data_IF_278413645242
#
_entry.id   IF_278413645242
#
_cell.length_a   1.000
_cell.length_b   1.000
_cell.length_c   1.000
_cell.angle_alpha   90.00
_cell.angle_beta   90.00
_cell.angle_gamma   90.00
#
_symmetry.space_group_name_H-M   'P 1'
#
loop_
_entity.id
_entity.type
_entity.pdbx_description
1 polymer ?
#
# COMPACT_ATOMS: atom_id res chain seq x y z
N UNK A 1 4.43 15.51 18.76
CA UNK A 1 4.59 14.15 18.05
C UNK A 1 4.59 14.61 16.51
N UNK A 2 5.53 13.86 15.87
CA UNK A 2 5.31 13.78 13.98
C UNK A 2 4.44 13.19 13.78
N UNK A 3 3.66 13.75 12.31
CA UNK A 3 2.36 13.05 11.52
C UNK A 3 2.57 11.84 10.99
N UNK A 4 1.71 11.02 10.47
CA UNK A 4 1.80 9.78 9.74
C UNK A 4 2.68 10.05 8.40
N UNK A 5 2.00 11.86 7.89
CA UNK A 5 2.37 11.72 6.39
C UNK A 5 3.77 11.97 6.30
N UNK A 6 4.57 12.64 7.44
CA UNK A 6 5.94 12.35 7.83
C UNK A 6 6.71 11.48 7.58
N UNK A 7 5.91 10.34 8.29
CA UNK A 7 6.97 9.28 7.76
C UNK A 7 6.41 8.51 6.33
N UNK A 8 5.64 8.96 5.90
CA UNK A 8 5.40 8.40 4.14
C UNK A 8 6.44 9.61 3.32
N UNK A 9 6.74 10.85 3.73
CA UNK A 9 7.27 11.31 3.36
C UNK A 9 8.73 11.00 3.26
N UNK A 10 9.23 10.45 4.79
CA UNK A 10 10.55 9.76 4.73
C UNK A 10 10.29 8.61 3.83
N UNK A 11 9.52 7.84 3.96
CA UNK A 11 9.42 6.72 2.90
C UNK A 11 9.63 7.03 1.53
N UNK A 12 9.91 8.19 1.04
CA UNK A 12 9.87 8.57 -0.38
C UNK A 12 8.46 8.86 -1.06
N UNK A 13 7.03 8.62 -0.36
CA UNK A 13 5.94 9.14 -1.05
C UNK A 13 5.62 9.69 -1.98
N UNK A 14 6.38 11.42 -1.82
CA UNK A 14 6.84 11.77 -2.77
C UNK A 14 7.32 11.30 -4.31
N UNK A 15 8.22 10.78 -4.17
CA UNK A 15 7.96 9.70 -5.88
C UNK A 15 7.24 9.64 -6.49
N UNK A 16 6.42 8.93 -5.43
CA UNK A 16 5.26 8.01 -6.18
C UNK A 16 4.47 8.82 -7.21
N UNK A 17 4.41 10.24 -7.14
CA UNK A 17 3.75 11.23 -8.24
C UNK A 17 2.10 11.30 -7.86
N UNK A 18 1.82 11.12 -7.13
CA UNK A 18 0.15 10.59 -6.65
C UNK A 18 -0.58 11.76 -7.68
N UNK A 19 -1.62 11.20 -8.30
CA UNK A 19 -2.54 12.00 -8.96
C UNK A 19 -3.54 12.89 -8.05
N UNK A 20 -4.44 13.53 -8.35
CA UNK A 20 -5.44 14.19 -7.24
C UNK A 20 -6.34 13.45 -6.55
N UNK A 21 -6.86 12.61 -7.20
CA UNK A 21 -7.65 11.27 -6.74
C UNK A 21 -6.77 10.44 -5.55
N UNK A 22 -6.10 10.72 -5.89
CA UNK A 22 -4.68 9.62 -4.97
C UNK A 22 -4.65 10.32 -3.84
N UNK A 23 -4.01 11.71 -4.02
CA UNK A 23 -4.22 12.46 -2.90
C UNK A 23 -4.93 12.21 -1.90
N UNK A 24 -6.05 12.72 -2.53
CA UNK A 24 -7.13 12.97 -1.34
C UNK A 24 -7.84 11.89 -0.85
N UNK A 25 -7.66 10.81 -1.46
CA UNK A 25 -7.75 8.96 -0.69
C UNK A 25 -6.35 8.99 0.27
N UNK A 26 -5.44 9.46 0.03
CA UNK A 26 -4.11 9.14 0.59
C UNK A 26 -4.24 10.54 2.48
N UNK A 27 -4.92 11.68 1.89
CA UNK A 27 -4.88 12.24 2.96
C UNK A 27 -6.57 11.70 4.08
N UNK A 28 -7.25 11.26 3.42
CA UNK A 28 -8.49 10.84 4.17
C UNK A 28 -7.81 9.23 4.98
N UNK A 29 -7.07 8.67 4.63
CA UNK A 29 -6.44 7.34 5.22
C UNK A 29 -5.31 7.98 6.20
N UNK A 30 -4.49 8.85 5.99
CA UNK A 30 -3.85 9.25 6.71
C UNK A 30 -4.63 10.04 8.60
N UNK A 31 -5.38 11.10 8.13
CA UNK A 31 -6.67 11.46 9.47
C UNK A 31 -7.12 10.66 9.69
N UNK A 32 -7.61 9.61 9.23
CA UNK A 32 -8.27 7.91 9.71
C UNK A 32 -7.41 7.16 10.56
N UNK A 33 -5.86 7.13 10.24
CA UNK A 33 -5.21 5.94 11.34
C UNK A 33 -4.06 6.99 12.21
N UNK A 34 -4.33 7.89 11.83
CA UNK A 34 -3.13 9.37 12.67
C UNK A 34 -3.48 8.73 14.20
N UNK A 35 -4.61 8.56 14.52
CA UNK A 35 -4.93 8.14 16.38
C UNK A 35 -4.55 6.82 16.89
N UNK A 36 -4.79 6.01 15.29
CA UNK A 36 -4.40 4.51 15.67
C UNK A 36 -2.57 4.76 15.97
N UNK A 37 -2.28 5.50 15.56
CA UNK A 37 -0.58 5.24 14.81
C UNK A 37 0.20 6.09 16.48
N UNK A 38 -0.44 7.23 16.49
CA UNK A 38 -0.28 7.91 17.88
C UNK A 38 -0.16 7.07 18.92
N UNK A 39 -1.16 6.33 19.34
CA UNK A 39 -1.37 5.31 20.55
C UNK A 39 -0.68 4.24 20.58
N UNK A 40 0.16 3.71 19.30
CA UNK A 40 0.67 2.64 19.15
C UNK A 40 1.91 3.07 19.51
N UNK A 41 2.47 4.14 18.95
CA UNK A 41 4.21 4.51 19.34
C UNK A 41 4.05 5.22 20.97
N UNK A 42 2.53 5.16 21.13
CA UNK A 42 2.61 6.00 22.91
C UNK A 42 3.26 4.69 23.77
N UNK A 43 2.05 3.64 23.50
CA UNK A 43 2.30 2.34 24.16
C UNK A 43 3.56 1.16 23.73
N UNK A 44 4.45 1.91 22.63
CA UNK A 44 5.64 1.00 22.64
C UNK A 44 6.52 1.97 22.39
N UNK A 45 7.27 2.71 23.27
CA UNK A 45 7.68 3.70 23.46
C UNK A 45 9.63 3.43 23.12
N UNK A 46 9.75 1.96 23.38
CA UNK A 46 11.13 1.20 23.44
C UNK A 46 11.35 0.79 21.86
N UNK A 47 9.84 0.92 20.81
CA UNK A 47 10.24 0.57 19.30
C UNK A 47 10.15 1.64 18.46
N UNK A 48 11.15 1.57 17.43
CA UNK A 48 11.10 2.42 15.99
C UNK A 48 9.42 2.94 16.03
N UNK A 49 9.16 4.07 15.12
CA UNK A 49 8.17 4.77 15.28
C UNK A 49 7.74 3.33 13.76
N UNK A 50 8.61 3.57 12.54
CA UNK A 50 8.47 2.99 11.57
C UNK A 50 7.57 1.60 11.92
N UNK A 51 8.15 0.83 13.02
CA UNK A 51 7.39 -0.59 13.05
C UNK A 51 6.02 -0.31 13.38
N UNK A 52 5.91 0.74 14.30
CA UNK A 52 4.52 0.72 14.97
C UNK A 52 3.48 1.43 13.55
N UNK A 53 4.15 2.47 12.73
CA UNK A 53 3.58 2.21 10.94
C UNK A 53 3.08 0.90 10.86
N UNK A 54 4.07 0.32 10.54
CA UNK A 54 3.96 -1.26 9.78
C UNK A 54 2.46 -1.71 10.48
N UNK A 55 3.06 -1.61 11.52
CA UNK A 55 1.90 -2.22 12.77
C UNK A 55 0.12 -1.55 12.27
N UNK A 56 0.36 -0.88 12.65
CA UNK A 56 -1.01 0.13 11.82
C UNK A 56 -0.92 0.33 10.93
N UNK A 57 -0.49 -0.04 9.29
CA UNK A 57 -1.09 -0.74 8.35
C UNK A 57 -1.45 -1.68 8.11
N UNK A 58 -0.64 -2.65 8.61
CA UNK A 58 -0.93 -4.18 8.88
C UNK A 58 -2.81 -4.40 8.92
N UNK A 59 -2.73 -3.97 10.59
CA UNK A 59 -4.22 -4.00 11.32
C UNK A 59 -5.12 -3.23 10.21
N UNK A 60 -5.05 -2.19 9.80
CA UNK A 60 -5.60 -1.43 8.60
C UNK A 60 -5.93 -2.40 7.55
N UNK A 61 -5.10 -2.99 6.56
CA UNK A 61 -5.02 -3.55 5.95
C UNK A 61 -6.04 -4.95 6.19
N UNK A 62 -5.60 -5.89 6.96
CA UNK A 62 -6.40 -7.02 7.41
C UNK A 62 -7.73 -6.44 7.54
N UNK A 63 -8.46 -5.29 8.20
CA UNK A 63 -9.45 -4.57 8.57
C UNK A 63 -10.64 -4.39 7.22
N UNK A 64 -9.75 -3.33 6.01
CA UNK A 64 -10.52 -2.99 4.89
C UNK A 64 -10.74 -4.40 4.12
N UNK A 65 -9.68 -5.68 4.18
CA UNK A 65 -9.51 -6.34 2.79
C UNK A 65 -10.52 -7.39 3.83
N UNK A 66 -10.79 -7.90 4.95
CA UNK A 66 -12.08 -8.76 5.50
C UNK A 66 -13.39 -8.07 5.18
N UNK A 67 -13.25 -6.73 5.13
CA UNK A 67 -14.15 -5.95 4.98
C UNK A 67 -15.14 -6.22 3.27
N UNK A 68 -13.84 -5.65 2.92
CA UNK A 68 -14.56 -6.02 0.95
C UNK A 68 -14.62 -6.73 0.80
N UNK A 69 -14.05 -8.44 1.22
CA UNK A 69 -14.49 -9.74 0.88
C UNK A 69 -15.81 -10.02 1.53
N UNK A 70 -15.92 -9.82 2.71
CA UNK A 70 -17.76 -9.61 3.37
C UNK A 70 -18.50 -8.91 2.41
N UNK A 71 -18.58 -8.05 1.93
CA UNK A 71 -19.49 -7.19 0.73
C UNK A 71 -19.21 -7.27 -0.59
N UNK A 72 -18.19 -8.07 -1.08
CA UNK A 72 -17.99 -8.56 -2.42
C UNK A 72 -19.11 -8.83 -3.32
N UNK A 73 -19.74 -9.69 -2.84
CA UNK A 73 -21.27 -9.99 -3.98
C UNK A 73 -21.82 -8.58 -3.68
N UNK A 74 -22.24 -7.78 -2.93
CA UNK A 74 -23.09 -6.49 -3.28
C UNK A 74 -22.02 -5.55 -3.79
N UNK A 75 -20.72 -5.41 -3.79
CA UNK A 75 -20.46 -4.76 -4.63
C UNK A 75 -20.23 -4.93 -5.81
N UNK A 76 -19.61 -5.91 -6.60
CA UNK A 76 -20.40 -6.72 -7.79
C UNK A 76 -21.43 -6.19 -8.28
N UNK A 77 -22.79 -6.51 -7.92
CA UNK A 77 -23.88 -6.26 -8.13
C UNK A 77 -24.67 -4.77 -8.46
N UNK A 78 -23.85 -3.89 -7.44
CA UNK A 78 -23.46 -2.37 -7.15
C UNK A 78 -23.12 -1.76 -8.77
N UNK A 79 -21.59 -2.13 -9.12
CA UNK A 79 -20.93 -2.23 -9.87
C UNK A 79 -21.75 -2.49 -11.64
N UNK A 80 -22.77 -4.18 -11.23
CA UNK A 80 -23.56 -3.75 -12.66
C UNK A 80 -24.42 -3.58 -12.58
N UNK A 81 -24.91 -2.71 -11.69
CA UNK A 81 -26.30 -1.99 -12.31
C UNK A 81 -26.11 -0.52 -12.42
N UNK A 82 -24.92 -0.05 -11.91
CA UNK A 82 -24.51 1.05 -12.58
C UNK A 82 -24.22 0.98 -13.87
N UNK A 83 -23.02 0.21 -14.23
CA UNK A 83 -22.81 -0.29 -15.11
C UNK A 83 -24.09 -0.22 -16.78
N UNK A 84 -25.36 -0.89 -16.24
CA UNK A 84 -26.26 -1.34 -17.01
C UNK A 84 -27.77 0.18 -16.93
N UNK A 85 -27.16 1.07 -15.99
CA UNK A 85 -27.98 2.14 -15.90
C UNK A 85 -27.50 3.20 -16.37
N UNK A 86 -26.10 3.92 -16.14
CA UNK A 86 -25.15 5.40 -16.75
C UNK A 86 -24.67 4.77 -18.06
N UNK A 87 -24.71 3.24 -18.56
CA UNK A 87 -23.74 3.07 -20.05
C UNK A 87 -22.12 2.81 -19.17
N UNK A 88 -21.41 2.02 -19.87
CA UNK A 88 -20.37 2.02 -19.90
C UNK A 88 -19.22 3.32 -19.81
N UNK A 89 -19.77 4.28 -20.73
CA UNK A 89 -19.20 5.48 -20.85
C UNK A 89 -19.09 6.69 -19.66
N UNK A 90 -19.75 6.15 -19.13
CA UNK A 90 -19.94 6.93 -17.47
C UNK A 90 -19.76 6.31 -16.44
N UNK A 91 -19.76 4.92 -16.26
CA UNK A 91 -19.33 4.04 -15.32
C UNK A 91 -18.26 4.42 -14.57
N UNK A 92 -17.22 4.77 -15.32
CA UNK A 92 -16.23 4.83 -14.61
C UNK A 92 -15.59 6.04 -13.67
N UNK A 93 -16.90 7.14 -14.01
CA UNK A 93 -17.15 7.86 -12.78
C UNK A 93 -17.27 7.80 -11.68
N UNK A 94 -18.05 6.15 -11.30
CA UNK A 94 -18.41 5.71 -9.99
C UNK A 94 -17.51 4.40 -9.90
N UNK A 95 -16.41 4.62 -9.31
CA UNK A 95 -15.30 4.01 -8.26
C UNK A 95 -16.26 3.73 -7.61
N UNK A 96 -15.71 2.21 -6.95
CA UNK A 96 -16.48 2.09 -6.03
C UNK A 96 -14.81 2.11 -4.69
N UNK A 97 -15.36 3.34 -3.76
CA UNK A 97 -14.66 3.76 -3.19
C UNK A 97 -13.72 3.16 -2.15
N UNK A 98 -14.40 1.82 -1.50
CA UNK A 98 -13.53 0.91 -0.65
C UNK A 98 -12.51 0.23 -1.36
N UNK A 99 -12.58 -0.05 -2.98
CA UNK A 99 -11.73 -0.79 -4.01
C UNK A 99 -10.49 0.21 -4.35
N UNK A 100 -10.70 1.39 -3.99
CA UNK A 100 -9.66 2.33 -4.27
C UNK A 100 -9.07 3.03 -3.50
N UNK A 101 -9.46 2.82 -1.71
CA UNK A 101 -9.08 3.11 -0.56
C UNK A 101 -8.25 1.71 -0.71
N UNK A 102 -8.75 0.63 -0.70
CA UNK A 102 -7.39 -0.44 -0.11
C UNK A 102 -6.58 -0.22 -1.35
N UNK A 103 -6.78 -0.33 -2.11
CA UNK A 103 -5.49 -0.19 -3.06
C UNK A 103 -4.06 0.54 -2.91
N UNK A 104 -5.16 1.89 -2.43
CA UNK A 104 -4.15 3.03 -1.89
C UNK A 104 -3.84 2.84 -0.63
N UNK A 105 -3.92 1.79 0.49
CA UNK A 105 -3.74 1.47 1.72
C UNK A 105 -2.99 0.52 1.45
N UNK A 106 -3.09 -0.59 0.57
CA UNK A 106 -1.44 -1.36 0.19
C UNK A 106 -0.69 -0.83 -0.55
N UNK A 107 -0.71 -0.09 -1.55
CA UNK A 107 1.03 0.83 -1.96
C UNK A 107 1.33 1.54 -0.29
N UNK A 108 0.80 1.66 0.25
CA UNK A 108 0.74 3.12 1.21
C UNK A 108 1.80 1.69 2.56
N UNK A 109 0.99 0.91 3.01
CA UNK A 109 1.57 -0.51 3.27
C UNK A 109 2.79 -1.38 2.82
N UNK A 110 2.94 -1.51 1.65
CA UNK A 110 4.06 -1.90 0.53
C UNK A 110 5.44 -0.90 0.26
N UNK A 111 4.89 0.09 0.61
CA UNK A 111 6.17 1.54 0.57
C UNK A 111 6.66 1.38 1.98
N UNK A 112 5.91 1.33 3.00
CA UNK A 112 6.68 1.24 4.77
C UNK A 112 7.78 -0.47 4.42
N UNK A 113 6.68 -1.43 3.60
CA UNK A 113 7.80 -2.56 3.94
C UNK A 113 9.40 -2.41 3.23
N UNK A 114 8.92 -1.65 2.14
CA UNK A 114 10.20 -1.78 1.19
C UNK A 114 10.95 -0.43 1.64
N UNK A 115 10.95 0.09 2.35
CA UNK A 115 11.63 1.10 3.62
C UNK A 115 12.23 0.08 4.73
N UNK A 116 11.60 -0.52 5.15
CA UNK A 116 12.06 -1.71 6.36
C UNK A 116 12.93 -2.84 5.85
N UNK A 117 13.10 -2.58 4.50
CA UNK A 117 13.76 -3.76 3.78
C UNK A 117 13.23 -5.20 3.71
N UNK A 118 12.11 -5.25 4.00
CA UNK A 118 11.52 -6.84 4.05
C UNK A 118 11.10 -7.40 3.28
N UNK A 119 11.30 -9.09 3.31
CA UNK A 119 10.95 -9.63 1.97
C UNK A 119 10.14 -9.40 0.63
N UNK A 120 10.76 -9.36 -0.13
CA UNK A 120 9.95 -8.46 -1.56
C UNK A 120 9.30 -9.90 -1.93
N UNK A 121 9.17 -11.13 -2.06
CA UNK A 121 8.18 -11.96 -2.38
C UNK A 121 6.76 -11.53 -1.58
N UNK A 122 6.97 -11.91 -0.25
CA UNK A 122 6.15 -11.60 1.01
C UNK A 122 5.41 -10.33 0.28
N UNK A 123 6.21 -8.92 0.10
CA UNK A 123 5.54 -7.99 -0.23
C UNK A 123 4.51 -7.60 -1.37
N UNK A 124 5.40 -8.61 -2.59
CA UNK A 124 4.70 -8.73 -3.77
C UNK A 124 3.29 -10.25 -3.65
N UNK A 125 3.44 -10.99 -2.97
CA UNK A 125 1.89 -11.87 -2.63
C UNK A 125 1.31 -10.95 -2.02
N UNK A 126 1.27 -10.06 -1.24
CA UNK A 126 0.30 -8.90 -0.27
C UNK A 126 -0.38 -8.43 -1.68
N UNK A 127 0.51 -7.67 -2.44
CA UNK A 127 0.06 -6.93 -3.70
C UNK A 127 -0.60 -7.72 -4.48
N UNK A 128 -0.61 -8.87 -4.71
CA UNK A 128 -1.01 -9.77 -6.22
C UNK A 128 -2.34 -10.02 -5.56
N UNK A 129 -2.62 -10.61 -3.45
CA UNK A 129 -4.04 -10.71 -2.97
C UNK A 129 -4.91 -9.26 -3.13
N UNK A 130 -4.69 -8.00 -2.86
CA UNK A 130 -5.28 -6.90 -2.74
C UNK A 130 -5.44 -6.98 -4.01
N UNK A 131 -4.87 -6.77 -5.43
CA UNK A 131 -5.16 -6.56 -6.78
C UNK A 131 -5.84 -7.93 -7.33
N UNK A 132 -6.11 -9.33 -6.91
CA UNK A 132 -6.88 -10.13 -7.11
C UNK A 132 -8.61 -9.71 -6.66
N UNK A 133 -8.46 -9.24 -5.45
CA UNK A 133 -9.64 -9.09 -4.58
C UNK A 133 -10.36 -7.38 -4.97
N UNK A 134 -9.55 -6.46 -5.80
CA UNK A 134 -10.01 -5.66 -6.13
C UNK A 134 -10.14 -5.56 -7.89
N UNK A 135 -9.72 -6.65 -8.51
CA UNK A 135 -10.35 -7.00 -9.89
C UNK A 135 -11.87 -7.52 -10.08
N UNK A 136 -12.17 -8.41 -8.85
CA UNK A 136 -13.60 -9.02 -9.12
C UNK A 136 -14.47 -7.71 -8.70
N UNK A 137 -14.12 -6.43 -8.54
CA UNK A 137 -15.16 -5.22 -8.61
C UNK A 137 -14.73 -4.46 -9.81
N UNK A 138 -13.46 -3.93 -9.68
CA UNK A 138 -12.97 -3.25 -11.15
C UNK A 138 -13.19 -3.94 -12.30
N UNK A 139 -12.66 -5.19 -12.49
CA UNK A 139 -12.61 -5.96 -14.02
C UNK A 139 -10.99 -5.40 -14.42
N UNK A 140 -10.45 -4.85 -13.54
CA UNK A 140 -8.94 -4.46 -13.65
C UNK A 140 -7.77 -5.58 -13.95
N UNK A 141 -6.97 -5.81 -14.81
CA UNK A 141 -5.86 -6.85 -14.60
C UNK A 141 -5.23 -6.82 -13.28
N UNK A 142 -4.84 -8.00 -12.78
CA UNK A 142 -4.36 -7.88 -11.11
C UNK A 142 -3.06 -7.61 -11.95
N UNK A 143 -2.31 -8.05 -12.62
CA UNK A 143 -1.01 -7.92 -12.53
C UNK A 143 0.09 -6.22 -13.19
N UNK A 144 -1.03 -5.36 -13.75
CA UNK A 144 -1.15 -4.55 -14.10
C UNK A 144 -1.08 -3.69 -12.60
N UNK A 145 -2.30 -3.73 -11.54
CA UNK A 145 -2.45 -3.13 -10.34
C UNK A 145 -1.28 -3.53 -9.21
N UNK A 146 -1.20 -4.97 -9.60
CA UNK A 146 0.31 -5.40 -8.93
C UNK A 146 1.51 -4.77 -9.14
N UNK A 147 1.58 -4.41 -10.20
CA UNK A 147 3.07 -3.65 -10.47
C UNK A 147 2.54 -2.49 -10.10
N UNK A 148 1.53 -1.66 -10.62
CA UNK A 148 1.59 -0.55 -9.88
C UNK A 148 1.85 -0.38 -8.56
N UNK A 149 1.12 -1.34 -7.33
CA UNK A 149 1.78 -1.08 -6.19
C UNK A 149 3.09 -1.35 -5.91
N UNK A 150 3.68 -2.61 -6.86
CA UNK A 150 4.87 -2.69 -5.68
C UNK A 150 6.37 -1.92 -6.49
N UNK A 151 5.72 -1.14 -7.29
CA UNK A 151 6.82 0.20 -7.33
C UNK A 151 6.60 1.65 -6.22
N UNK A 152 5.68 0.89 -5.26
CA UNK A 152 5.81 1.62 -4.03
C UNK A 152 6.94 0.82 -3.38
N UNK A 153 7.26 -0.49 -3.69
CA UNK A 153 7.96 -1.47 -2.47
C UNK A 153 9.54 -0.59 -2.97
N UNK A 154 9.63 -0.27 -4.07
CA UNK A 154 10.78 -0.09 -4.56
C UNK A 154 11.46 1.43 -4.25
N UNK A 155 10.44 2.48 -4.24
CA UNK A 155 10.91 3.32 -3.54
C UNK A 155 10.91 3.83 -2.40
N UNK A 156 10.36 3.03 -1.32
CA UNK A 156 10.41 2.79 -0.39
C UNK A 156 11.89 2.00 0.05
N UNK A 157 12.10 1.31 -0.48
CA UNK A 157 13.82 0.39 -0.61
C UNK A 157 14.78 1.47 -0.75
N UNK A 158 14.40 2.49 -1.86
CA UNK A 158 15.45 3.35 -2.34
C UNK A 158 15.48 4.78 -1.43
N UNK A 159 14.50 5.22 -0.41
CA UNK A 159 14.17 5.89 0.65
C UNK A 159 15.05 5.67 1.75
N UNK A 160 15.06 4.05 2.29
CA UNK A 160 15.92 3.79 3.01
C UNK A 160 17.05 4.05 3.75
N UNK A 161 17.26 4.28 4.77
CA UNK A 161 18.72 4.51 5.23
C UNK A 161 19.42 2.87 5.87
N UNK A 162 18.45 2.22 6.16
CA UNK A 162 19.44 0.54 6.14
C UNK A 162 19.81 -0.25 5.14
N UNK A 163 21.05 -0.60 5.12
CA UNK A 163 21.81 -0.86 4.53
C UNK A 163 21.28 -1.97 3.41
N UNK A 164 21.55 -2.31 2.26
CA UNK A 164 21.43 -3.39 1.52
C UNK A 164 22.00 -5.02 2.11
N UNK A 165 21.37 -6.09 2.68
CA UNK A 165 21.86 -6.91 3.01
C UNK A 165 22.59 -7.77 1.85
N UNK A 166 22.26 -7.57 0.52
CA UNK A 166 23.00 -8.09 -0.11
C UNK A 166 24.67 -7.54 -0.51
N UNK A 167 25.34 -8.47 -0.30
CA UNK A 167 27.07 -8.34 -0.60
C UNK A 167 26.83 -7.74 -1.94
N UNK A 168 27.72 -6.91 -2.28
CA UNK A 168 27.77 -5.93 -3.56
C UNK A 168 28.73 -7.21 -4.42
N UNK A 169 27.95 -7.33 -5.69
CA UNK A 169 28.55 -8.41 -6.65
C UNK A 169 30.62 -8.38 -6.32
N UNK A 170 30.96 -7.01 -6.22
CA UNK A 170 32.32 -6.99 -6.45
C UNK A 170 32.76 -7.53 -4.92
N UNK A 171 32.25 -7.76 -3.60
CA UNK A 171 32.63 -7.68 -2.67
C UNK A 171 33.01 -9.58 -2.47
N UNK A 172 31.96 -9.98 -2.92
CA UNK A 172 32.33 -11.38 -3.66
C UNK A 172 33.11 -11.93 -4.34
N UNK A 173 33.66 -11.09 -5.27
CA UNK A 173 34.84 -11.27 -6.33
C UNK A 173 35.93 -10.85 -5.81
N UNK A 174 36.23 -9.61 -4.37
CA UNK A 174 37.41 -9.61 -4.02
C UNK A 174 37.65 -10.72 -3.22
N UNK A 175 36.91 -11.22 -2.60
CA UNK A 175 36.94 -12.49 -1.93
C UNK A 175 37.34 -13.66 -2.10
N UNK A 176 37.39 -13.71 -3.62
CA UNK A 176 37.29 -14.95 -4.38
C UNK A 176 39.34 -14.82 -5.27
N UNK A 177 39.49 -13.64 -5.00
CA UNK A 177 40.89 -13.23 -5.40
C UNK A 177 41.44 -12.75 -4.47
N UNK A 178 41.07 -12.79 -3.32
CA UNK A 178 42.52 -12.36 -2.37
C UNK A 178 42.67 -13.94 -1.08
#
# INVERSE_FOLDING_TARGET
MTSLSDYFDQAGLSELKLNPQDQTIYQELCDRYQATFNNACEHNQDKPSFHMLLGTLTQAHIQQSSQLEHHLHSLIKMQQAINEGVGEEHADKFKNTATVELLMLTKLWVLVQGYLKMDFSLANDHALNSAKLVNNVLGADPDILRSGIMQAFYVGQNASPIPDKRPNIFDRLKAWLG
#
